data_IF_266617693867
#
_entry.id   IF_266617693867
#
_cell.length_a   1.000
_cell.length_b   1.000
_cell.length_c   1.000
_cell.angle_alpha   90.00
_cell.angle_beta   90.00
_cell.angle_gamma   90.00
#
_symmetry.space_group_name_H-M   'P 1'
#
loop_
_entity.id
_entity.type
_entity.pdbx_description
1 polymer ?
#
# COMPACT_ATOMS: atom_id res chain seq x y z
N UNK A 1 -38.66 -94.57 -15.45
CA UNK A 1 -36.99 -93.79 -15.28
C UNK A 1 -37.05 -92.93 -17.17
N UNK A 2 -36.78 -91.75 -16.61
CA UNK A 2 -36.49 -90.63 -18.07
C UNK A 2 -35.92 -88.99 -17.55
N UNK A 3 -34.88 -88.73 -17.15
CA UNK A 3 -34.65 -87.66 -17.51
C UNK A 3 -35.11 -86.48 -18.13
N UNK A 4 -35.89 -86.02 -18.21
CA UNK A 4 -35.68 -84.38 -18.81
C UNK A 4 -34.65 -83.19 -18.99
N UNK A 5 -34.07 -83.21 -19.86
CA UNK A 5 -33.03 -81.96 -19.74
C UNK A 5 -33.90 -80.53 -19.93
N UNK A 6 -33.06 -80.03 -19.18
CA UNK A 6 -33.34 -78.72 -18.70
C UNK A 6 -33.09 -77.73 -20.16
N UNK A 7 -33.81 -76.93 -20.86
CA UNK A 7 -34.09 -75.56 -21.97
C UNK A 7 -33.03 -74.81 -21.28
N UNK A 8 -31.96 -74.25 -22.48
CA UNK A 8 -31.34 -73.42 -22.03
C UNK A 8 -32.25 -72.24 -22.30
N UNK A 9 -31.87 -71.37 -21.82
CA UNK A 9 -32.67 -69.71 -22.01
C UNK A 9 -31.96 -69.00 -22.11
N UNK A 10 -31.68 -68.11 -23.63
CA UNK A 10 -30.86 -67.63 -24.00
C UNK A 10 -31.07 -65.91 -23.01
N UNK A 11 -29.62 -65.10 -22.69
CA UNK A 11 -30.21 -64.00 -21.80
C UNK A 11 -30.41 -62.79 -22.90
N UNK A 12 -31.33 -61.80 -23.24
CA UNK A 12 -31.95 -60.59 -23.66
C UNK A 12 -29.92 -59.93 -23.94
N UNK A 13 -30.04 -59.38 -24.87
CA UNK A 13 -29.33 -58.33 -25.00
C UNK A 13 -29.68 -57.05 -24.68
N UNK A 14 -29.75 -56.10 -23.51
CA UNK A 14 -29.80 -54.99 -23.08
C UNK A 14 -29.02 -54.07 -22.92
N UNK A 15 -27.76 -54.28 -23.38
CA UNK A 15 -26.76 -53.88 -22.99
C UNK A 15 -26.22 -52.62 -24.33
N UNK A 16 -26.87 -52.31 -24.80
CA UNK A 16 -26.61 -51.43 -26.35
C UNK A 16 -27.43 -49.97 -25.78
N UNK A 17 -28.03 -50.16 -25.05
CA UNK A 17 -29.02 -48.74 -24.89
C UNK A 17 -28.19 -48.21 -23.34
N UNK A 18 -27.22 -48.80 -22.68
CA UNK A 18 -26.93 -48.09 -21.46
C UNK A 18 -25.56 -47.43 -21.67
N UNK A 19 -24.83 -47.72 -22.32
CA UNK A 19 -23.84 -47.06 -23.03
C UNK A 19 -24.11 -45.51 -23.81
N UNK A 20 -25.03 -45.62 -24.87
CA UNK A 20 -25.36 -44.54 -25.07
C UNK A 20 -26.09 -43.30 -24.61
N UNK A 21 -26.91 -43.97 -23.40
CA UNK A 21 -27.31 -42.99 -22.38
C UNK A 21 -26.25 -42.20 -21.39
N UNK A 22 -25.20 -43.07 -21.14
CA UNK A 22 -24.05 -42.71 -20.41
C UNK A 22 -23.15 -41.59 -21.01
N UNK A 23 -23.17 -41.84 -22.63
CA UNK A 23 -22.52 -40.75 -23.14
C UNK A 23 -22.63 -39.50 -23.37
N UNK A 24 -24.74 -39.10 -23.62
CA UNK A 24 -25.74 -38.14 -23.83
C UNK A 24 -25.29 -37.57 -22.11
N UNK A 25 -25.11 -38.32 -21.03
CA UNK A 25 -25.24 -37.37 -20.25
C UNK A 25 -23.82 -36.65 -19.87
N UNK A 26 -22.65 -37.72 -20.01
CA UNK A 26 -21.40 -37.27 -20.00
C UNK A 26 -21.71 -35.81 -20.84
N UNK A 27 -21.55 -36.05 -22.08
CA UNK A 27 -21.51 -34.80 -22.77
C UNK A 27 -22.42 -33.46 -22.95
N UNK A 28 -23.52 -33.37 -21.85
CA UNK A 28 -24.42 -32.54 -21.29
C UNK A 28 -24.18 -32.12 -20.28
N UNK A 29 -23.45 -32.80 -19.22
CA UNK A 29 -22.65 -32.48 -17.65
C UNK A 29 -21.25 -31.44 -18.32
N UNK A 30 -20.49 -31.71 -19.43
CA UNK A 30 -19.46 -31.11 -19.90
C UNK A 30 -19.90 -29.96 -20.18
N UNK A 31 -20.84 -30.31 -20.76
CA UNK A 31 -21.30 -28.79 -22.00
C UNK A 31 -21.39 -28.09 -20.80
N UNK A 32 -22.36 -28.22 -19.99
CA UNK A 32 -22.69 -27.25 -18.79
C UNK A 32 -21.69 -27.08 -17.87
N UNK A 33 -21.03 -27.60 -17.33
CA UNK A 33 -19.87 -27.11 -16.93
C UNK A 33 -18.67 -26.15 -17.73
N UNK A 34 -18.68 -26.21 -18.97
CA UNK A 34 -18.00 -25.73 -19.94
C UNK A 34 -18.88 -24.28 -19.84
N UNK A 35 -20.05 -24.13 -19.80
CA UNK A 35 -20.81 -22.77 -19.75
C UNK A 35 -20.85 -22.13 -18.47
N UNK A 36 -20.70 -23.11 -17.40
CA UNK A 36 -20.67 -22.18 -16.34
C UNK A 36 -19.03 -22.16 -15.65
N UNK A 37 -18.31 -22.52 -16.34
CA UNK A 37 -16.95 -22.30 -16.18
C UNK A 37 -16.63 -20.74 -17.16
N UNK A 38 -17.38 -20.47 -18.45
CA UNK A 38 -17.41 -19.77 -19.73
C UNK A 38 -18.17 -18.05 -18.71
N UNK A 39 -18.89 -18.70 -18.33
CA UNK A 39 -19.98 -17.63 -17.51
C UNK A 39 -19.59 -17.06 -16.17
N UNK A 40 -18.42 -17.97 -15.52
CA UNK A 40 -17.28 -17.48 -14.38
C UNK A 40 -16.72 -17.06 -14.33
N UNK A 41 -16.15 -16.91 -16.30
CA UNK A 41 -14.54 -16.21 -16.48
C UNK A 41 -15.00 -14.91 -16.83
N UNK A 42 -16.42 -14.73 -17.19
CA UNK A 42 -17.02 -13.17 -17.60
C UNK A 42 -17.00 -12.31 -16.52
N UNK A 43 -17.01 -12.37 -15.65
CA UNK A 43 -17.14 -11.33 -14.43
C UNK A 43 -14.82 -10.78 -14.32
N UNK A 44 -15.05 -10.16 -15.60
CA UNK A 44 -14.17 -9.25 -15.51
C UNK A 44 -14.52 -7.76 -14.99
N UNK A 45 -13.81 -8.02 -13.53
CA UNK A 45 -14.05 -6.86 -12.87
C UNK A 45 -13.06 -5.88 -13.79
N UNK A 46 -12.91 -5.00 -14.56
CA UNK A 46 -11.93 -3.70 -15.41
C UNK A 46 -11.61 -3.07 -13.98
N UNK A 47 -11.82 -3.79 -12.83
CA UNK A 47 -10.88 -2.90 -11.30
C UNK A 47 -9.35 -3.23 -12.17
N UNK A 48 -9.37 -2.03 -12.79
CA UNK A 48 -7.30 -1.16 -12.40
C UNK A 48 -7.03 -1.78 -11.76
N UNK A 49 -5.80 -2.38 -11.61
CA UNK A 49 -4.85 -2.68 -10.58
C UNK A 49 -4.23 -1.77 -9.88
N UNK A 50 -4.63 -1.55 -8.23
CA UNK A 50 -4.07 -0.43 -7.40
C UNK A 50 -2.81 0.19 -7.85
N UNK A 51 -2.65 1.53 -8.32
CA UNK A 51 -1.63 1.87 -8.72
C UNK A 51 -1.71 2.78 -8.42
N UNK A 52 -0.05 3.79 -8.49
CA UNK A 52 0.08 4.96 -8.49
C UNK A 52 0.99 5.82 -9.70
N UNK A 53 0.03 6.39 -10.58
CA UNK A 53 1.43 7.10 -11.83
C UNK A 53 1.62 8.55 -11.62
N UNK A 54 3.04 8.92 -11.47
CA UNK A 54 3.74 10.70 -11.66
C UNK A 54 3.38 10.80 -12.97
N UNK A 55 2.38 12.14 -13.12
CA UNK A 55 2.61 12.67 -14.13
C UNK A 55 3.90 13.47 -14.35
N UNK A 56 4.34 13.69 -15.76
CA UNK A 56 5.37 14.60 -15.62
C UNK A 56 4.88 16.15 -15.60
N UNK A 57 5.78 16.77 -14.48
CA UNK A 57 5.39 18.05 -13.87
C UNK A 57 3.96 18.42 -13.75
N UNK A 58 3.21 16.61 -13.45
CA UNK A 58 1.81 17.32 -12.66
C UNK A 58 1.16 16.51 -11.76
N UNK A 59 0.20 15.90 -11.83
CA UNK A 59 -0.63 15.20 -10.25
C UNK A 59 0.14 13.92 -10.42
N UNK A 60 -0.38 13.27 -9.44
CA UNK A 60 -0.53 11.57 -9.13
C UNK A 60 -1.83 11.25 -9.54
N UNK A 61 -1.91 10.49 -10.79
CA UNK A 61 -2.77 9.67 -11.28
C UNK A 61 -3.20 8.21 -10.36
N UNK A 62 -4.16 8.23 -9.62
CA UNK A 62 -4.40 6.88 -8.58
C UNK A 62 -5.07 5.78 -9.28
N UNK A 63 -5.47 4.59 -9.77
CA UNK A 63 -5.89 3.84 -9.87
C UNK A 63 -6.49 2.64 -9.09
N UNK A 64 -7.24 2.13 -9.42
CA UNK A 64 -7.94 0.73 -8.85
C UNK A 64 -8.64 1.13 -7.72
N UNK A 65 -9.32 2.09 -7.47
CA UNK A 65 -10.31 2.62 -5.96
C UNK A 65 -9.64 2.33 -4.82
N UNK A 66 -8.44 3.02 -4.92
CA UNK A 66 -7.78 3.11 -3.44
C UNK A 66 -8.35 3.99 -2.74
N UNK A 67 -9.01 3.50 -1.62
CA UNK A 67 -9.36 4.25 -0.48
C UNK A 67 -8.21 5.87 0.17
N UNK A 68 -9.04 6.96 0.30
CA UNK A 68 -8.60 7.84 0.66
C UNK A 68 -9.47 8.71 1.78
N UNK A 69 -8.68 8.95 2.74
CA UNK A 69 -8.87 9.04 3.97
C UNK A 69 -7.64 10.39 4.65
N UNK A 70 -8.07 11.17 5.50
CA UNK A 70 -7.34 11.89 6.31
C UNK A 70 -6.52 11.41 7.47
N UNK A 71 -5.43 11.22 7.74
CA UNK A 71 -4.76 11.00 8.61
C UNK A 71 -3.87 11.68 9.41
N UNK A 72 -4.58 11.88 10.78
CA UNK A 72 -4.36 12.51 12.19
C UNK A 72 -2.80 12.72 12.66
N UNK A 73 -1.58 13.24 12.96
CA UNK A 73 -0.97 13.05 14.05
C UNK A 73 -1.27 13.28 15.44
N UNK A 74 -1.63 12.30 16.04
CA UNK A 74 -2.12 12.79 17.68
C UNK A 74 -0.93 12.97 18.32
N UNK A 75 -0.98 13.46 19.36
CA UNK A 75 0.20 13.70 20.43
C UNK A 75 0.01 12.95 21.65
N UNK A 76 1.04 12.39 22.35
CA UNK A 76 1.14 12.44 23.25
C UNK A 76 0.99 13.89 25.18
N UNK A 77 0.98 13.90 26.02
CA UNK A 77 0.84 14.10 27.01
C UNK A 77 2.01 15.31 26.98
N UNK A 78 2.95 15.17 26.32
CA UNK A 78 4.18 16.49 26.65
C UNK A 78 4.38 16.82 24.81
N UNK A 79 3.29 16.72 23.94
CA UNK A 79 2.88 17.05 22.63
C UNK A 79 4.21 16.63 21.50
N UNK A 80 4.28 15.45 21.90
CA UNK A 80 5.03 14.95 20.96
C UNK A 80 4.25 13.78 19.93
N UNK A 81 4.76 13.58 18.71
CA UNK A 81 3.96 12.74 18.01
C UNK A 81 4.10 11.41 18.55
N UNK A 82 2.35 10.70 19.03
CA UNK A 82 2.54 9.41 19.69
C UNK A 82 1.51 8.05 18.64
N UNK A 83 0.69 8.60 18.21
CA UNK A 83 -0.26 7.76 17.46
C UNK A 83 -1.21 8.32 16.35
N UNK A 84 -1.67 8.10 15.75
CA UNK A 84 -2.72 8.09 13.95
C UNK A 84 -3.88 8.29 14.69
N UNK A 85 -4.86 8.71 14.08
CA UNK A 85 -5.90 8.73 14.18
C UNK A 85 -6.51 9.32 12.53
N UNK A 86 -7.71 8.16 12.04
CA UNK A 86 -8.53 8.49 11.04
C UNK A 86 -9.51 9.48 10.98
N UNK A 87 -9.09 10.40 9.69
CA UNK A 87 -10.33 11.57 9.84
C UNK A 87 -10.89 11.09 8.87
N UNK A 88 -12.02 12.21 8.17
CA UNK A 88 -12.86 12.19 7.04
C UNK A 88 -12.02 11.12 5.96
N UNK A 89 -13.05 10.35 5.52
CA UNK A 89 -12.86 9.88 4.39
C UNK A 89 -13.45 10.50 2.83
N UNK A 90 -12.32 10.25 2.27
CA UNK A 90 -12.93 10.83 0.83
C UNK A 90 -13.96 9.99 -0.34
N UNK A 91 -15.13 10.19 -1.29
CA UNK A 91 -15.54 9.29 -1.56
C UNK A 91 -14.21 9.22 -3.41
N UNK A 92 -13.68 8.07 -3.30
CA UNK A 92 -13.02 7.54 -4.28
C UNK A 92 -13.94 6.93 -5.21
N UNK A 93 -13.29 7.74 -6.48
CA UNK A 93 -13.69 6.74 -7.94
C UNK A 93 -12.66 5.63 -8.32
N UNK A 94 -12.77 4.76 -9.09
CA UNK A 94 -12.07 3.84 -9.42
C UNK A 94 -11.02 4.65 -10.23
N UNK A 95 -10.66 5.58 -10.69
CA UNK A 95 -9.44 6.61 -10.61
C UNK A 95 -9.95 8.14 -10.21
N UNK A 96 -8.83 8.79 -9.76
CA UNK A 96 -8.85 10.11 -9.54
C UNK A 96 -7.17 10.75 -9.62
N UNK A 97 -7.11 12.23 -9.14
CA UNK A 97 -5.75 12.76 -9.44
C UNK A 97 -5.53 13.58 -8.17
N UNK A 98 -4.74 13.25 -7.64
CA UNK A 98 -4.03 13.74 -6.59
C UNK A 98 -2.99 15.08 -6.62
N UNK A 99 -3.29 16.25 -5.71
CA UNK A 99 -2.70 17.58 -6.08
C UNK A 99 -0.93 17.17 -5.82
N UNK A 100 -0.01 17.00 -6.50
CA UNK A 100 1.21 17.02 -6.19
C UNK A 100 1.71 18.47 -6.23
N UNK A 101 1.65 19.71 -6.89
CA UNK A 101 1.92 20.61 -7.00
C UNK A 101 1.46 22.10 -5.46
N UNK A 102 1.13 21.55 -4.40
CA UNK A 102 0.64 22.26 -3.44
C UNK A 102 -0.38 23.40 -3.55
N UNK A 103 -0.63 23.65 -4.88
CA UNK A 103 -1.45 25.28 -5.29
C UNK A 103 -2.90 24.91 -5.58
N UNK A 104 -3.36 23.53 -5.81
CA UNK A 104 -4.89 22.98 -6.32
C UNK A 104 -6.26 23.84 -5.18
N UNK A 105 -7.15 24.99 -5.68
CA UNK A 105 -7.65 24.92 -4.88
C UNK A 105 -8.93 24.04 -4.70
N UNK A 106 -8.92 22.56 -4.88
CA UNK A 106 -9.81 21.44 -4.75
C UNK A 106 -8.89 20.27 -3.81
N UNK A 107 -7.91 20.59 -2.91
CA UNK A 107 -7.41 20.28 -2.55
C UNK A 107 -8.06 18.95 -1.85
N UNK A 108 -8.04 17.51 -1.52
CA UNK A 108 -6.46 16.87 -2.30
C UNK A 108 -6.49 16.98 -3.72
N UNK A 109 -7.16 17.04 -4.52
CA UNK A 109 -7.58 16.52 -5.25
C UNK A 109 -6.43 17.85 -6.01
N UNK A 110 -6.75 17.27 -7.53
CA UNK A 110 -5.94 17.95 -8.44
C UNK A 110 -7.01 18.88 -9.43
N UNK A 111 -6.44 20.37 -9.75
CA UNK A 111 -7.43 21.21 -10.51
C UNK A 111 -6.96 21.80 -11.60
N UNK A 112 -5.94 21.44 -12.06
CA UNK A 112 -4.71 22.08 -13.32
C UNK A 112 -3.92 23.25 -12.99
N UNK A 113 -4.61 23.77 -11.68
CA UNK A 113 -3.37 24.99 -10.99
C UNK A 113 -1.92 24.48 -11.74
N UNK A 114 -1.10 23.46 -11.31
CA UNK A 114 0.22 22.85 -11.70
C UNK A 114 0.52 23.39 -13.37
N UNK A 115 -0.15 23.85 -14.29
CA UNK A 115 0.13 24.10 -15.56
C UNK A 115 0.03 25.62 -15.45
N UNK A 116 -0.82 26.42 -14.52
CA UNK A 116 -0.56 27.81 -14.57
C UNK A 116 0.48 28.36 -13.78
N UNK A 117 1.09 27.60 -13.11
CA UNK A 117 2.53 28.24 -12.12
C UNK A 117 3.76 27.43 -12.66
N UNK A 118 3.10 26.90 -13.38
CA UNK A 118 4.24 26.20 -14.23
C UNK A 118 5.19 25.08 -13.78
N UNK A 119 4.82 24.42 -12.51
CA UNK A 119 5.00 23.21 -11.51
C UNK A 119 6.47 22.38 -12.09
N UNK A 120 7.61 22.70 -11.34
CA UNK A 120 8.60 21.85 -11.72
C UNK A 120 8.42 20.67 -10.79
N UNK A 121 8.08 19.71 -11.54
CA UNK A 121 7.87 18.25 -10.47
C UNK A 121 8.80 17.54 -11.05
N UNK A 122 9.68 17.68 -11.44
CA UNK A 122 11.22 16.87 -12.03
C UNK A 122 11.65 15.86 -10.87
N UNK A 123 11.26 14.67 -10.93
CA UNK A 123 11.63 13.43 -9.92
C UNK A 123 13.28 13.33 -9.73
N UNK A 124 13.97 13.58 -8.72
CA UNK A 124 15.28 13.94 -7.73
C UNK A 124 15.35 12.38 -6.85
N UNK A 125 14.66 11.65 -6.79
CA UNK A 125 15.09 10.96 -5.76
C UNK A 125 15.79 9.92 -6.28
N UNK A 126 16.42 8.93 -5.03
CA UNK A 126 17.25 7.79 -5.69
C UNK A 126 16.24 6.74 -5.70
N UNK A 127 17.33 5.77 -7.12
CA UNK A 127 16.37 4.80 -7.58
C UNK A 127 16.75 3.25 -6.79
N UNK A 128 17.69 3.86 -5.97
CA UNK A 128 18.79 2.57 -5.47
C UNK A 128 17.51 1.60 -4.79
N UNK A 129 17.73 0.84 -4.49
CA UNK A 129 16.92 0.28 -2.92
C UNK A 129 17.27 0.46 -1.86
N UNK A 130 16.98 -0.02 -0.97
CA UNK A 130 16.33 0.78 0.70
C UNK A 130 17.21 0.03 0.73
N UNK A 131 17.47 -0.74 1.01
CA UNK A 131 19.09 -1.29 1.58
C UNK A 131 20.86 -0.76 1.18
N UNK A 132 20.20 -0.28 0.31
CA UNK A 132 21.54 0.62 -0.44
C UNK A 132 21.06 1.77 0.01
N UNK A 133 20.54 2.39 0.50
CA UNK A 133 20.30 3.83 0.94
C UNK A 133 20.60 4.24 2.23
N UNK A 134 19.81 2.50 3.26
CA UNK A 134 19.74 2.80 4.98
C UNK A 134 21.37 2.50 5.25
N UNK A 135 21.34 3.66 6.39
CA UNK A 135 22.16 2.84 7.42
C UNK A 135 21.71 2.31 8.61
N UNK A 136 22.56 0.67 8.76
CA UNK A 136 22.01 0.19 9.74
C UNK A 136 22.81 0.48 11.02
N UNK A 137 21.91 0.47 12.01
CA UNK A 137 22.26 0.86 13.69
C UNK A 137 22.17 -0.55 14.40
N UNK A 138 23.10 -1.42 14.62
CA UNK A 138 23.14 -2.18 15.60
C UNK A 138 23.19 -2.78 16.75
N UNK A 139 21.82 -2.99 17.56
CA UNK A 139 20.95 -2.84 18.42
C UNK A 139 21.06 -4.18 19.49
N UNK A 140 21.48 -4.47 20.40
CA UNK A 140 21.62 -5.59 21.36
C UNK A 140 20.13 -7.02 20.68
N UNK A 141 18.87 -6.80 20.44
CA UNK A 141 17.87 -7.57 20.20
C UNK A 141 17.46 -6.96 18.50
N UNK A 142 17.32 -5.79 18.45
CA UNK A 142 16.95 -5.18 16.97
C UNK A 142 18.16 -4.73 15.93
N UNK A 143 17.74 -4.75 14.68
CA UNK A 143 18.62 -4.15 13.34
C UNK A 143 18.14 -3.15 13.32
N UNK A 144 18.40 -1.66 12.90
CA UNK A 144 17.35 -0.50 12.72
C UNK A 144 18.01 -0.03 11.29
N UNK A 145 17.59 0.08 10.02
CA UNK A 145 17.76 0.62 8.70
C UNK A 145 17.47 2.22 9.27
N UNK A 146 17.84 3.17 8.33
CA UNK A 146 17.69 4.17 8.46
C UNK A 146 17.85 5.33 7.02
N UNK A 147 17.04 4.81 6.37
CA UNK A 147 17.47 5.87 5.18
C UNK A 147 16.88 7.34 5.12
N UNK A 148 17.84 8.29 5.75
CA UNK A 148 17.45 9.42 6.27
C UNK A 148 17.00 10.45 4.90
N UNK A 149 17.54 10.20 3.84
CA UNK A 149 16.60 10.58 2.53
C UNK A 149 15.07 10.95 2.33
N UNK A 150 14.25 9.74 3.32
CA UNK A 150 13.10 9.43 2.98
C UNK A 150 12.11 9.96 4.26
N UNK A 151 12.73 11.13 5.33
CA UNK A 151 11.86 11.27 6.34
C UNK A 151 10.97 12.65 6.21
N UNK A 152 10.17 12.33 6.12
CA UNK A 152 8.63 13.07 6.30
C UNK A 152 8.44 13.80 7.45
N UNK A 153 9.40 14.31 8.05
CA UNK A 153 9.25 14.57 9.46
C UNK A 153 8.41 14.94 10.42
N UNK A 154 7.64 13.21 9.89
CA UNK A 154 6.45 12.90 11.26
C UNK A 154 6.75 12.80 12.70
N UNK A 155 7.95 12.98 13.01
CA UNK A 155 8.77 12.60 14.37
C UNK A 155 7.91 11.71 15.73
N UNK A 156 7.62 10.76 14.85
CA UNK A 156 7.62 9.56 16.01
C UNK A 156 8.99 9.07 16.44
N UNK A 157 9.58 8.90 15.37
CA UNK A 157 11.09 8.72 16.34
C UNK A 157 12.14 9.24 17.25
N UNK A 158 11.46 10.46 17.84
CA UNK A 158 11.99 11.13 18.98
C UNK A 158 10.87 11.45 19.92
N UNK A 159 9.80 10.38 20.11
CA UNK A 159 8.47 10.82 21.11
C UNK A 159 9.43 10.45 22.54
N UNK A 160 10.04 9.30 22.41
CA UNK A 160 10.56 8.96 23.72
C UNK A 160 12.24 8.97 24.30
N UNK A 161 12.84 9.67 22.79
CA UNK A 161 13.85 10.11 22.95
C UNK A 161 15.01 9.75 21.04
N UNK A 162 15.79 9.97 21.14
CA UNK A 162 16.47 9.85 19.65
C UNK A 162 16.31 8.36 19.33
N UNK A 163 15.83 7.71 18.64
CA UNK A 163 15.40 6.79 17.95
C UNK A 163 17.21 5.72 17.93
N UNK A 164 17.96 6.25 17.48
CA UNK A 164 19.67 5.92 16.99
C UNK A 164 20.06 5.64 18.50
N UNK A 165 19.58 5.85 19.49
CA UNK A 165 20.53 5.95 20.68
C UNK A 165 19.33 4.89 21.66
N UNK A 166 17.76 4.40 21.82
CA UNK A 166 17.15 3.67 22.41
C UNK A 166 17.36 2.12 21.57
N UNK A 167 17.88 1.94 20.24
CA UNK A 167 18.01 1.09 19.62
C UNK A 167 19.18 0.61 20.26
N UNK A 168 20.07 0.69 20.54
CA UNK A 168 21.20 0.44 21.61
C UNK A 168 20.81 0.10 23.15
N UNK A 169 19.63 0.32 23.46
CA UNK A 169 18.96 -0.21 24.40
C UNK A 169 18.19 -1.13 24.46
N UNK A 170 17.83 -1.88 23.72
CA UNK A 170 16.85 -2.93 22.99
C UNK A 170 17.27 -4.51 23.62
N UNK A 171 17.87 -4.08 24.47
CA UNK A 171 17.76 -5.73 25.37
C UNK A 171 16.92 -5.30 26.75
N UNK A 172 16.21 -3.80 26.90
CA UNK A 172 15.18 -3.82 27.88
C UNK A 172 14.23 -4.02 27.10
N UNK A 173 13.13 -4.69 27.71
CA UNK A 173 12.15 -4.75 26.99
C UNK A 173 10.85 -3.86 26.90
N UNK A 174 11.12 -2.51 27.63
CA UNK A 174 10.13 -1.55 27.34
C UNK A 174 10.67 -0.98 26.32
N UNK A 175 11.85 -0.54 26.40
CA UNK A 175 12.63 0.20 25.59
C UNK A 175 12.60 -0.50 24.01
N UNK A 176 12.48 -1.93 23.76
CA UNK A 176 12.27 -2.65 22.78
C UNK A 176 10.88 -2.68 22.02
N UNK A 177 9.88 -2.66 22.80
CA UNK A 177 8.47 -2.26 22.89
C UNK A 177 8.31 -0.44 22.33
N UNK A 178 8.94 0.26 22.50
CA UNK A 178 9.13 1.89 22.51
C UNK A 178 9.78 1.84 20.76
N UNK A 179 10.88 1.19 20.99
CA UNK A 179 11.39 1.42 19.81
C UNK A 179 10.71 1.00 18.25
N UNK A 180 10.12 -0.68 18.75
CA UNK A 180 9.04 -1.29 17.65
C UNK A 180 7.97 0.15 17.16
N UNK A 181 7.14 0.25 17.95
CA UNK A 181 6.01 1.76 18.45
C UNK A 181 6.63 2.65 17.48
N UNK A 182 7.57 3.42 17.65
CA UNK A 182 7.87 4.57 16.84
C UNK A 182 8.44 3.95 15.53
N UNK A 183 9.16 3.27 15.26
CA UNK A 183 9.33 2.48 13.54
C UNK A 183 7.97 2.65 12.86
N UNK A 184 7.12 1.55 13.81
CA UNK A 184 6.25 1.24 12.90
C UNK A 184 5.10 2.22 13.01
N UNK A 185 4.93 3.44 13.38
CA UNK A 185 4.23 4.87 12.94
C UNK A 185 4.97 5.88 12.16
N UNK A 186 6.24 5.58 11.88
CA UNK A 186 7.11 6.22 10.70
C UNK A 186 6.75 6.04 9.61
N UNK A 187 5.64 7.20 8.97
CA UNK A 187 4.80 6.96 7.58
C UNK A 187 5.46 6.84 6.05
N UNK A 188 6.77 6.67 6.26
CA UNK A 188 7.82 6.86 5.34
C UNK A 188 8.48 6.14 4.79
N UNK A 189 8.56 4.78 5.72
CA UNK A 189 8.81 3.80 5.91
C UNK A 189 10.93 4.13 6.12
N UNK A 190 10.87 5.13 6.12
CA UNK A 190 12.37 5.64 6.12
C UNK A 190 12.99 4.99 7.28
N UNK A 191 12.49 4.30 8.54
CA UNK A 191 13.06 3.34 9.64
C UNK A 191 12.60 2.24 9.43
N UNK A 192 13.32 0.57 9.17
CA UNK A 192 13.10 -0.09 8.99
C UNK A 192 13.68 -0.93 10.51
N UNK A 193 12.84 -2.21 11.04
CA UNK A 193 13.54 -3.21 12.05
C UNK A 193 13.54 -4.64 11.60
N UNK A 194 14.51 -5.23 11.96
CA UNK A 194 14.50 -6.71 11.92
C UNK A 194 14.92 -7.12 13.55
N UNK A 195 14.61 -8.40 13.78
CA UNK A 195 14.47 -9.11 14.80
C UNK A 195 16.32 -9.81 14.59
N UNK A 196 17.06 -9.54 15.80
CA UNK A 196 17.92 -10.54 15.46
C UNK A 196 18.22 -11.96 15.74
N UNK A 197 17.08 -12.33 16.66
CA UNK A 197 17.06 -13.91 16.72
C UNK A 197 16.18 -14.56 15.49
N UNK A 198 15.47 -13.99 14.90
CA UNK A 198 14.51 -14.62 13.83
C UNK A 198 14.91 -14.64 12.76
N UNK A 199 15.76 -13.19 12.22
CA UNK A 199 16.59 -12.25 11.96
C UNK A 199 15.21 -11.84 10.11
N UNK A 200 13.82 -12.07 11.07
CA UNK A 200 13.14 -11.63 10.25
C UNK A 200 12.31 -9.99 10.26
N UNK A 201 11.94 -9.38 9.42
CA UNK A 201 11.54 -8.19 9.11
C UNK A 201 10.73 -7.52 10.30
N UNK A 202 10.52 -7.04 10.70
CA UNK A 202 9.25 -6.21 11.85
C UNK A 202 8.63 -5.24 11.23
N UNK A 203 7.28 -5.64 10.70
CA UNK A 203 6.73 -4.62 10.12
C UNK A 203 5.23 -5.00 10.69
N UNK A 204 4.15 -3.66 10.50
CA UNK A 204 3.40 -3.81 10.07
C UNK A 204 2.00 -4.43 8.72
N UNK A 205 1.14 -5.36 8.79
CA UNK A 205 0.22 -5.42 7.68
C UNK A 205 -0.36 -4.34 7.45
N UNK A 206 -0.44 -3.70 6.48
CA UNK A 206 -1.00 -2.40 6.25
C UNK A 206 -2.04 -2.78 4.87
N UNK A 207 -3.52 -2.27 4.66
CA UNK A 207 -4.46 -2.47 3.65
C UNK A 207 -3.98 -1.26 2.66
N UNK A 208 -3.85 -1.38 1.31
CA UNK A 208 -3.95 -0.35 0.28
C UNK A 208 -5.06 0.81 0.69
N UNK A 209 -4.04 1.59 0.91
CA UNK A 209 -5.06 2.96 1.37
C UNK A 209 -4.06 4.11 1.23
N UNK A 210 -4.29 5.35 0.37
CA UNK A 210 -3.87 6.66 0.94
C UNK A 210 -4.40 7.75 2.12
N UNK A 211 -3.43 7.71 3.05
CA UNK A 211 -3.96 8.86 4.65
C UNK A 211 -3.30 10.15 3.41
N UNK A 212 -3.78 11.27 3.93
CA UNK A 212 -3.65 12.52 3.53
C UNK A 212 -2.91 13.03 5.14
N UNK A 213 -1.76 13.33 5.32
CA UNK A 213 -1.64 13.65 7.08
C UNK A 213 -1.61 15.27 7.24
N UNK A 214 -2.13 14.97 8.07
CA UNK A 214 -2.29 15.96 8.90
C UNK A 214 -1.53 16.39 10.49
N UNK A 215 -0.76 17.06 10.72
CA UNK A 215 0.20 17.11 11.90
C UNK A 215 -0.84 17.83 12.60
N UNK A 216 -1.23 17.96 13.16
CA UNK A 216 -2.33 18.81 14.38
C UNK A 216 -1.34 19.30 15.32
N UNK A 217 -0.35 18.56 15.87
CA UNK A 217 0.83 18.92 16.92
C UNK A 217 1.58 19.94 16.35
N UNK A 218 1.58 20.34 14.81
CA UNK A 218 2.47 21.28 14.37
C UNK A 218 1.55 22.53 13.30
N UNK A 219 0.26 22.38 13.54
CA UNK A 219 -0.39 22.76 12.92
C UNK A 219 -0.21 23.29 11.09
N UNK A 220 0.33 22.26 10.33
CA UNK A 220 0.53 22.32 9.25
C UNK A 220 -0.21 20.89 8.70
N UNK A 221 0.17 20.64 7.52
CA UNK A 221 -0.20 19.50 6.19
C UNK A 221 1.10 18.78 6.11
N UNK A 222 0.66 17.60 6.37
CA UNK A 222 2.00 16.44 5.85
C UNK A 222 1.60 16.06 4.34
N UNK A 223 2.43 15.30 4.10
CA UNK A 223 2.35 14.41 2.85
C UNK A 223 1.38 13.28 2.56
N UNK A 224 1.16 12.56 1.36
CA UNK A 224 0.76 11.65 1.25
C UNK A 224 1.52 10.22 1.85
N UNK A 225 0.08 9.72 2.52
CA UNK A 225 0.78 8.36 3.29
C UNK A 225 0.48 7.04 2.00
N UNK A 226 1.45 6.58 1.37
CA UNK A 226 0.56 5.39 0.87
C UNK A 226 1.27 4.32 1.58
N UNK A 227 0.08 3.49 1.84
CA UNK A 227 -0.10 2.36 2.67
C UNK A 227 0.09 0.80 1.93
N UNK A 228 0.11 0.00 2.21
CA UNK A 228 0.13 -1.58 1.65
C UNK A 228 0.50 -2.02 0.56
N UNK A 229 1.76 -1.34 0.02
CA UNK A 229 2.49 -1.43 -0.70
C UNK A 229 1.71 -1.47 -2.49
N UNK A 230 1.44 -0.71 -2.80
CA UNK A 230 0.91 0.02 -3.90
C UNK A 230 2.37 0.88 -4.60
N UNK A 231 1.88 -0.43 -5.91
CA UNK A 231 3.25 0.63 -6.92
C UNK A 231 3.01 1.55 -7.58
N UNK A 232 4.35 2.51 -7.44
CA UNK A 232 4.02 3.90 -8.06
C UNK A 232 4.96 3.74 -9.16
N UNK A 233 4.80 4.50 -10.11
CA UNK A 233 4.95 4.53 -11.57
C UNK A 233 5.47 5.83 -11.62
N UNK A 234 6.91 5.86 -12.11
CA UNK A 234 7.33 7.85 -12.35
C UNK A 234 6.79 7.96 -13.73
N UNK A 235 7.65 9.33 -14.12
CA UNK A 235 6.44 9.77 -15.30
C UNK A 235 7.51 9.18 -16.51
N UNK A 236 8.38 8.33 -16.59
CA UNK A 236 9.50 7.98 -17.56
C UNK A 236 8.59 6.35 -17.81
N UNK A 237 7.51 5.64 -16.79
CA UNK A 237 7.10 4.55 -16.45
C UNK A 237 8.47 3.75 -16.41
N UNK A 238 9.32 4.35 -15.60
CA UNK A 238 9.94 2.77 -14.39
C UNK A 238 9.48 3.06 -13.38
N UNK A 239 9.52 1.54 -12.75
CA UNK A 239 9.00 1.17 -11.33
C UNK A 239 9.96 1.99 -9.64
N UNK A 240 9.45 2.66 -8.95
CA UNK A 240 10.29 2.49 -7.61
C UNK A 240 9.72 1.31 -6.81
N UNK A 241 10.25 1.18 -6.13
CA UNK A 241 10.78 -0.02 -5.04
C UNK A 241 9.37 -0.11 -4.86
N UNK A 242 8.49 -1.16 -4.47
CA UNK A 242 7.46 -1.64 -4.04
C UNK A 242 7.77 -1.68 -2.64
N UNK A 243 7.03 -0.71 -1.47
CA UNK A 243 7.59 -0.54 -0.29
C UNK A 243 5.56 -0.29 0.46
N UNK A 244 5.65 -0.98 2.00
CA UNK A 244 5.07 -1.70 2.76
C UNK A 244 4.47 0.20 3.28
N UNK A 245 5.48 1.09 3.34
CA UNK A 245 5.11 2.45 3.28
C UNK A 245 5.67 3.65 2.76
N UNK A 246 5.20 4.84 2.36
CA UNK A 246 5.89 5.87 1.72
C UNK A 246 5.20 6.96 1.64
N UNK A 247 6.22 7.93 1.81
CA UNK A 247 5.14 9.60 1.59
C UNK A 247 5.63 10.05 0.30
N UNK A 248 4.47 10.48 -0.29
CA UNK A 248 4.51 10.98 -1.47
C UNK A 248 4.71 12.79 -1.18
N UNK A 249 5.05 13.54 -1.58
CA UNK A 249 5.19 14.64 -1.73
C UNK A 249 4.10 15.73 -2.38
N UNK A 250 3.08 16.38 -1.62
CA UNK A 250 2.21 17.21 -1.86
C UNK A 250 1.93 18.59 -1.97
N UNK A 251 3.11 19.14 -0.94
CA UNK A 251 3.20 20.66 -0.94
C UNK A 251 4.32 21.26 -2.41
N UNK A 252 4.78 20.09 -3.15
CA UNK A 252 5.37 20.74 -4.27
C UNK A 252 6.69 21.01 -3.89
N UNK A 253 7.52 21.29 -2.74
CA UNK A 253 8.50 22.02 -2.54
C UNK A 253 9.83 20.68 -1.96
N UNK A 254 9.45 19.30 -2.07
CA UNK A 254 10.53 18.31 -1.54
C UNK A 254 11.52 18.28 -2.86
N UNK A 255 12.37 18.34 -2.34
CA UNK A 255 14.06 18.03 -3.28
C UNK A 255 14.63 16.90 -3.50
N UNK A 256 13.06 16.03 -3.17
CA UNK A 256 13.60 14.49 -2.94
C UNK A 256 12.13 14.03 -4.06
N UNK A 257 11.61 14.99 -4.43
CA UNK A 257 10.14 14.56 -5.42
C UNK A 257 10.65 12.76 -6.07
N UNK A 258 9.35 11.77 -6.40
CA UNK A 258 8.48 12.18 -5.62
C UNK A 258 7.77 11.90 -4.27
N UNK A 259 9.11 11.78 -3.46
CA UNK A 259 9.12 11.68 -2.29
C UNK A 259 8.84 12.47 -1.41
N UNK A 260 8.70 12.40 -0.23
CA UNK A 260 8.12 14.02 1.08
C UNK A 260 9.75 13.61 1.75
N UNK A 261 10.63 14.91 1.88
CA UNK A 261 11.24 15.36 2.62
C UNK A 261 11.41 16.16 3.68
N UNK A 262 10.10 16.87 4.34
CA UNK A 262 9.78 17.24 4.94
C UNK A 262 9.89 18.62 4.86
N UNK A 263 9.68 19.18 3.69
CA UNK A 263 10.00 20.58 2.90
C UNK A 263 8.92 21.04 3.92
N UNK A 264 7.45 20.26 3.71
CA UNK A 264 6.14 21.32 3.90
C UNK A 264 6.22 21.49 5.46
N UNK A 265 6.61 21.51 6.29
CA UNK A 265 6.49 22.13 7.61
C UNK A 265 7.77 23.45 7.21
N UNK A 266 9.05 23.54 6.80
CA UNK A 266 9.75 24.76 6.55
C UNK A 266 8.65 25.54 5.90
N UNK A 267 8.22 25.45 4.61
CA UNK A 267 7.08 26.05 3.58
C UNK A 267 5.55 26.61 4.67
N UNK A 268 5.59 25.98 5.67
CA UNK A 268 4.50 26.33 6.41
C UNK A 268 2.97 25.74 5.30
N UNK A 269 3.20 24.41 5.09
CA UNK A 269 2.23 24.29 3.79
C UNK A 269 0.65 23.95 4.75
N UNK A 270 -0.55 24.17 4.21
CA UNK A 270 -1.52 23.99 4.54
C UNK A 270 -2.47 23.78 3.72
N UNK A 271 -3.03 22.70 3.56
CA UNK A 271 -4.08 22.78 2.10
C UNK A 271 -5.78 22.68 2.73
N UNK A 272 -6.22 23.46 3.48
CA UNK A 272 -7.21 24.12 4.11
C UNK A 272 -8.18 22.96 4.58
N UNK A 273 -7.50 21.95 4.97
CA UNK A 273 -8.59 20.93 5.89
C UNK A 273 -8.01 20.12 6.89
N UNK A 274 -7.71 21.77 7.60
CA UNK A 274 -7.61 21.71 9.33
C UNK A 274 -9.05 22.30 9.80
N UNK A 275 -9.57 21.38 10.58
CA UNK A 275 -10.87 22.23 11.54
C UNK A 275 -10.18 22.17 12.90
#
# INVERSE_FOLDING_TARGET
>A
MGFRRAQDVEPLHLDIHLESYVLLLASTVLSLSYLIFTSMSEKNSTEATPRIVIQKNGPYDVYGGIPLHIQNIVANAEGKSWDWENGETFKSEDSYQLCRCGHSSNKPFCDDTHLKIHFDGTETASRLPYDEQAKKFDGPTLVMGDAGALCSNARFCSASGKIRNLVQQTNDPAVRAEVIREVMNCPSGRLTLYDKISEHEIENALEPVIGIVEDIPLGCSGPLWVQGGIPIESANGEQYEIRNRVTLCRCGSSKNKPFCDGSHVMVGFDDGLFD
#
